data_IF_301934388137
#
_entry.id   IF_301934388137
#
_cell.length_a   1.000
_cell.length_b   1.000
_cell.length_c   1.000
_cell.angle_alpha   90.00
_cell.angle_beta   90.00
_cell.angle_gamma   90.00
#
_symmetry.space_group_name_H-M   'P 1'
#
loop_
_entity.id
_entity.type
_entity.pdbx_description
1 polymer ?
#
# COMPACT_ATOMS: atom_id res chain seq x y z
N UNK A 1 -5.76 25.14 28.21
CA UNK A 1 -6.42 25.01 27.01
C UNK A 1 -6.44 23.93 26.27
N UNK A 2 -8.50 24.47 25.60
CA UNK A 2 -8.84 23.78 25.16
C UNK A 2 -7.79 23.30 23.70
N UNK A 3 -7.69 21.96 23.65
CA UNK A 3 -6.75 21.44 21.87
C UNK A 3 -8.04 21.89 20.92
N UNK A 4 -7.62 22.68 20.03
CA UNK A 4 -8.37 22.25 19.01
C UNK A 4 -8.58 21.28 18.49
N UNK A 5 -10.01 20.73 18.23
CA UNK A 5 -10.23 19.44 17.72
C UNK A 5 -9.16 19.10 15.59
N UNK A 6 -9.12 17.57 15.92
CA UNK A 6 -8.50 17.39 15.03
C UNK A 6 -9.06 17.93 13.61
N UNK A 7 -10.07 17.47 13.59
CA UNK A 7 -11.19 18.04 12.70
C UNK A 7 -11.17 19.87 12.21
N UNK A 8 -10.98 20.67 12.93
CA UNK A 8 -11.11 21.95 13.19
C UNK A 8 -9.34 22.46 12.98
N UNK A 9 -8.68 21.76 13.19
CA UNK A 9 -6.83 22.01 12.61
C UNK A 9 -6.92 21.45 11.54
N UNK A 10 -7.41 20.36 10.88
CA UNK A 10 -7.20 19.72 9.11
C UNK A 10 -7.80 21.15 8.44
N UNK A 11 -9.02 21.47 8.83
CA UNK A 11 -9.41 22.44 8.20
C UNK A 11 -8.54 23.92 7.80
N UNK A 12 -8.11 24.11 8.98
CA UNK A 12 -7.14 25.42 8.53
C UNK A 12 -6.09 25.16 8.19
N UNK A 13 -5.26 23.81 8.19
CA UNK A 13 -4.41 23.50 8.12
C UNK A 13 -4.33 23.60 6.20
N UNK A 14 -5.40 23.27 5.61
CA UNK A 14 -5.81 23.38 4.93
C UNK A 14 -6.08 24.65 3.69
N UNK A 15 -6.12 25.57 4.19
CA UNK A 15 -6.64 27.13 4.14
C UNK A 15 -5.03 27.63 3.94
N UNK A 16 -4.64 27.50 5.92
CA UNK A 16 -2.89 28.11 5.55
C UNK A 16 -2.21 27.47 6.27
N UNK A 17 -1.41 26.35 6.05
CA UNK A 17 -0.72 25.42 6.45
C UNK A 17 0.53 25.98 7.30
N UNK A 18 0.76 27.85 6.63
CA UNK A 18 1.96 28.17 7.35
C UNK A 18 1.61 28.41 8.92
N UNK A 19 0.84 29.52 8.81
CA UNK A 19 0.35 29.92 10.42
C UNK A 19 0.20 29.12 11.28
N UNK A 20 -0.49 27.78 11.09
CA UNK A 20 -0.48 26.64 11.83
C UNK A 20 0.47 25.53 11.40
N UNK A 21 1.65 25.99 11.54
CA UNK A 21 2.64 24.81 11.42
C UNK A 21 2.65 24.01 13.38
N UNK A 22 2.94 24.85 14.09
CA UNK A 22 3.43 24.53 15.31
C UNK A 22 2.31 23.57 16.02
N UNK A 23 1.04 24.34 15.74
CA UNK A 23 -0.01 23.27 16.04
C UNK A 23 0.20 21.83 15.23
N UNK A 24 0.45 22.04 14.25
CA UNK A 24 0.60 20.44 13.21
C UNK A 24 2.06 19.89 14.06
N UNK A 25 2.95 20.25 14.02
CA UNK A 25 4.24 19.99 14.93
C UNK A 25 3.75 19.38 16.49
N UNK A 26 3.50 19.61 16.88
CA UNK A 26 2.73 19.23 18.35
C UNK A 26 1.54 17.87 18.60
N UNK A 27 1.02 18.33 17.31
CA UNK A 27 0.23 16.80 17.15
C UNK A 27 1.32 15.36 16.26
N UNK A 28 2.42 16.31 15.62
CA UNK A 28 3.01 14.94 14.83
C UNK A 28 4.67 14.35 16.24
N UNK A 29 4.78 14.98 17.18
CA UNK A 29 5.24 14.82 18.22
C UNK A 29 4.22 13.97 19.49
N UNK A 30 2.53 14.18 19.50
CA UNK A 30 2.11 13.40 20.46
C UNK A 30 1.76 12.28 19.54
N UNK A 31 2.09 12.04 18.53
CA UNK A 31 2.01 10.91 17.41
C UNK A 31 3.30 10.14 17.73
N UNK A 32 4.24 10.39 17.51
CA UNK A 32 5.43 10.05 18.08
C UNK A 32 5.45 9.16 18.87
N UNK A 33 5.24 10.06 19.92
CA UNK A 33 5.06 9.32 21.69
C UNK A 33 4.10 8.22 21.39
N UNK A 34 2.96 8.38 21.25
CA UNK A 34 2.16 7.25 21.11
C UNK A 34 2.39 5.95 20.47
N UNK A 35 3.33 6.14 19.01
CA UNK A 35 3.68 5.30 18.45
C UNK A 35 4.63 4.42 19.49
N UNK A 36 5.97 5.43 20.06
CA UNK A 36 6.63 4.48 20.84
C UNK A 36 6.18 3.75 21.44
N UNK A 37 5.19 4.18 22.36
CA UNK A 37 4.60 3.45 23.40
C UNK A 37 3.85 2.38 22.90
N UNK A 38 3.06 2.42 21.76
CA UNK A 38 2.41 1.35 21.13
C UNK A 38 3.47 0.56 20.19
N UNK A 39 4.30 0.61 20.58
CA UNK A 39 5.85 0.14 20.05
C UNK A 39 6.19 -1.01 21.56
N UNK A 40 5.96 -0.69 22.60
CA UNK A 40 6.06 -1.73 23.71
C UNK A 40 4.87 -2.61 23.68
N UNK A 41 4.02 -2.43 23.41
CA UNK A 41 2.50 -3.26 23.74
C UNK A 41 1.54 -2.92 22.02
N UNK A 42 1.96 -3.22 21.20
CA UNK A 42 1.49 -3.59 19.50
C UNK A 42 0.10 -4.21 19.58
N UNK A 43 -0.19 -5.54 21.17
CA UNK A 43 -1.50 -5.80 20.60
C UNK A 43 -2.67 -5.26 21.08
N UNK A 44 -2.84 -3.67 21.60
CA UNK A 44 -3.41 -2.96 22.24
C UNK A 44 -4.01 -2.00 20.91
N UNK A 45 -5.14 -1.71 20.75
CA UNK A 45 -5.87 -0.35 19.94
C UNK A 45 -5.67 0.25 20.58
N UNK A 46 -5.27 1.79 20.51
CA UNK A 46 -5.04 2.87 20.79
C UNK A 46 -5.86 3.72 19.69
N UNK A 47 -7.17 4.37 20.09
CA UNK A 47 -8.02 5.25 19.00
C UNK A 47 -7.43 6.93 18.80
N UNK A 48 -6.74 7.36 20.17
CA UNK A 48 -6.02 8.27 19.84
C UNK A 48 -4.93 8.39 18.84
N UNK A 49 -4.02 7.27 18.92
CA UNK A 49 -3.05 6.67 17.92
C UNK A 49 -3.50 6.56 16.32
N UNK A 50 -4.92 6.18 16.51
CA UNK A 50 -5.55 6.09 14.73
C UNK A 50 -5.91 7.25 14.60
N UNK A 51 -6.34 8.24 15.14
CA UNK A 51 -6.75 9.66 14.55
C UNK A 51 -5.57 10.55 14.26
N UNK A 52 -4.44 10.27 15.18
CA UNK A 52 -3.13 11.19 14.47
C UNK A 52 -2.67 10.86 13.51
N UNK A 53 -2.69 9.52 13.24
CA UNK A 53 -2.30 8.78 12.06
C UNK A 53 -3.12 8.94 10.68
N UNK A 54 -4.36 8.94 11.13
CA UNK A 54 -5.04 9.81 9.89
C UNK A 54 -5.12 11.26 9.91
N UNK A 55 -4.85 11.75 10.87
CA UNK A 55 -4.68 13.17 10.45
C UNK A 55 -3.79 13.68 9.82
N UNK A 56 -2.32 13.06 10.22
CA UNK A 56 -0.98 13.20 9.68
C UNK A 56 -0.89 12.80 8.52
N UNK A 57 -1.56 11.61 7.94
CA UNK A 57 -1.47 11.35 6.78
C UNK A 57 -2.51 11.79 5.78
N UNK A 58 -3.13 12.68 6.12
CA UNK A 58 -3.75 13.51 5.44
C UNK A 58 -3.20 15.23 5.27
N UNK A 59 -2.77 15.32 6.48
CA UNK A 59 -1.82 16.51 6.59
C UNK A 59 -0.44 17.12 6.29
N UNK A 60 0.92 16.31 6.23
CA UNK A 60 1.86 16.01 5.81
C UNK A 60 2.20 16.40 4.88
N UNK A 61 1.44 16.34 3.74
CA UNK A 61 1.69 16.64 2.41
C UNK A 61 2.31 18.52 2.60
N UNK A 62 1.44 19.14 3.59
CA UNK A 62 2.00 20.61 3.27
C UNK A 62 3.40 20.83 4.35
N UNK A 63 4.14 19.79 4.86
CA UNK A 63 5.14 19.84 5.65
C UNK A 63 6.31 19.05 4.65
N UNK A 64 6.57 19.15 3.78
CA UNK A 64 7.78 18.50 3.08
C UNK A 64 9.02 17.85 4.04
N UNK A 65 9.18 18.96 4.79
CA UNK A 65 10.59 17.87 6.04
C UNK A 65 9.87 16.87 6.58
N UNK A 66 9.13 16.69 7.02
CA UNK A 66 8.33 15.39 7.83
C UNK A 66 8.15 14.24 6.82
N UNK A 67 7.90 14.94 5.45
CA UNK A 67 7.49 14.06 4.80
C UNK A 67 8.28 12.04 4.74
N UNK A 68 9.58 12.01 4.40
CA UNK A 68 10.62 10.73 5.18
C UNK A 68 10.26 10.44 6.31
N UNK A 69 10.28 10.99 7.18
CA UNK A 69 10.43 10.59 8.02
C UNK A 69 8.96 9.65 9.02
N UNK A 70 8.37 10.78 8.81
CA UNK A 70 6.73 9.60 9.06
C UNK A 70 6.21 9.29 8.06
N UNK A 71 6.71 9.17 6.39
CA UNK A 71 6.19 7.74 6.08
C UNK A 71 7.05 6.38 6.21
N UNK A 72 8.80 6.92 6.05
CA UNK A 72 9.66 5.57 6.63
C UNK A 72 9.13 4.99 8.08
N UNK A 73 8.18 5.87 9.20
CA UNK A 73 7.66 5.76 10.36
C UNK A 73 6.72 4.41 10.19
N UNK A 74 5.36 4.68 9.13
CA UNK A 74 4.36 4.26 9.43
C UNK A 74 4.94 2.75 8.17
N UNK A 75 5.60 2.67 7.27
CA UNK A 75 6.41 1.39 6.54
C UNK A 75 6.89 0.80 7.38
N UNK A 76 7.81 1.35 8.67
CA UNK A 76 8.54 0.19 9.49
C UNK A 76 7.60 -0.23 10.65
N UNK A 77 6.52 0.51 10.74
CA UNK A 77 5.66 -0.11 12.03
C UNK A 77 4.86 -1.02 11.24
N UNK A 78 4.34 -1.35 9.74
CA UNK A 78 3.63 -2.16 8.74
C UNK A 78 4.62 -3.27 9.22
N UNK A 79 6.15 -3.13 8.92
CA UNK A 79 6.54 -4.34 8.54
C UNK A 79 7.47 -4.91 9.79
N UNK A 80 7.23 -4.40 10.79
CA UNK A 80 8.37 -4.65 11.59
C UNK A 80 7.52 -5.83 12.68
N UNK A 81 5.82 -5.46 12.99
CA UNK A 81 5.29 -6.16 13.72
C UNK A 81 3.65 -6.73 13.32
N UNK A 82 3.62 -7.16 11.98
CA UNK A 82 2.46 -7.61 11.27
C UNK A 82 1.84 -8.89 11.85
N UNK A 83 2.74 -9.44 12.77
CA UNK A 83 2.34 -10.78 13.58
C UNK A 83 1.90 -10.61 14.91
N UNK A 84 2.21 -9.55 15.04
CA UNK A 84 1.53 -9.12 17.03
C UNK A 84 0.83 -8.28 17.23
N UNK A 85 0.41 -6.83 15.89
CA UNK A 85 -0.16 -5.87 15.95
C UNK A 85 -1.52 -6.03 16.05
N UNK A 86 -2.21 -5.14 16.47
CA UNK A 86 -3.75 -5.18 16.81
C UNK A 86 -4.36 -5.00 15.63
N UNK A 87 -5.09 -5.92 15.01
CA UNK A 87 -5.75 -6.06 13.75
C UNK A 87 -5.98 -4.71 13.18
N UNK A 88 -7.05 -4.14 14.25
CA UNK A 88 -7.42 -2.39 13.43
C UNK A 88 -6.83 -1.26 13.83
N UNK A 89 -5.20 -1.41 14.60
CA UNK A 89 -4.06 -0.81 14.27
C UNK A 89 -3.32 -0.70 13.17
N UNK A 90 -3.25 -2.41 12.47
CA UNK A 90 -2.96 -2.76 11.46
C UNK A 90 -3.64 -2.07 10.31
N UNK A 91 -4.70 -2.11 10.12
CA UNK A 91 -5.77 -1.58 9.20
C UNK A 91 -5.22 0.11 9.73
N UNK A 92 -4.99 0.52 10.11
CA UNK A 92 -4.66 2.27 10.31
C UNK A 92 -3.97 2.89 9.72
N UNK A 93 -2.78 1.40 9.98
CA UNK A 93 -1.11 2.03 9.56
C UNK A 93 -1.09 1.47 7.83
N UNK A 94 -1.99 0.64 7.85
CA UNK A 94 -2.34 0.22 6.07
C UNK A 94 -3.04 1.40 5.41
N UNK A 95 -4.11 2.02 5.70
CA UNK A 95 -4.49 3.42 4.91
C UNK A 95 -4.10 4.36 5.30
N UNK A 96 -3.03 4.74 5.80
CA UNK A 96 -1.91 5.52 6.30
C UNK A 96 -0.71 5.42 5.42
N UNK A 97 -0.37 4.16 5.05
CA UNK A 97 1.07 4.08 3.80
C UNK A 97 -0.04 4.15 2.59
N UNK A 98 -1.54 3.45 2.53
CA UNK A 98 -2.02 4.17 1.36
C UNK A 98 -2.18 5.24 0.96
N UNK A 99 -2.62 5.82 1.78
CA UNK A 99 -2.61 7.38 1.86
C UNK A 99 -1.93 8.52 1.12
N UNK A 100 -0.48 8.00 1.75
CA UNK A 100 0.81 8.42 1.21
C UNK A 100 1.17 8.48 -0.29
N UNK A 101 0.66 7.13 -0.07
CA UNK A 101 1.10 6.46 -1.98
C UNK A 101 0.43 7.49 -2.70
N UNK A 102 -1.43 7.54 -2.23
CA UNK A 102 -2.13 7.60 -3.26
C UNK A 102 -1.57 9.41 -3.66
N UNK A 103 -0.86 9.80 -2.54
CA UNK A 103 -0.70 11.57 -2.83
C UNK A 103 0.63 11.76 -3.43
N UNK A 104 1.24 10.54 -3.32
CA UNK A 104 2.37 10.49 -4.40
C UNK A 104 3.91 11.12 -3.68
N UNK A 105 3.66 10.99 -2.21
CA UNK A 105 4.80 10.99 -1.13
C UNK A 105 5.63 10.18 -1.20
N UNK A 106 5.36 8.82 -1.61
CA UNK A 106 6.46 7.61 -2.00
C UNK A 106 6.11 7.33 -3.36
N UNK A 107 7.40 6.61 -3.68
CA UNK A 107 7.37 5.87 -5.44
C UNK A 107 6.71 5.02 -5.32
N UNK A 108 5.61 4.22 -6.70
CA UNK A 108 4.73 3.42 -7.24
C UNK A 108 6.00 2.09 -6.57
N UNK A 109 7.14 2.40 -7.05
CA UNK A 109 8.01 0.95 -6.93
C UNK A 109 8.68 0.74 -5.28
N UNK A 110 8.11 1.60 -4.43
CA UNK A 110 8.75 1.48 -2.99
C UNK A 110 7.41 0.75 -2.64
N UNK A 111 6.29 1.67 -2.99
CA UNK A 111 5.02 1.04 -2.83
C UNK A 111 4.25 -0.53 -3.01
N UNK A 112 5.46 -0.64 -4.23
CA UNK A 112 4.84 -2.64 -4.56
C UNK A 112 5.45 -3.22 -4.22
N UNK A 113 6.91 -2.70 -3.28
CA UNK A 113 8.00 -3.72 -2.72
C UNK A 113 7.26 -3.97 -1.34
N UNK A 114 7.14 -2.97 -0.60
CA UNK A 114 6.14 -2.42 0.70
C UNK A 114 5.31 -3.69 0.58
N UNK A 115 3.95 -3.37 -0.36
CA UNK A 115 2.97 -4.34 -0.27
C UNK A 115 2.83 -5.84 -0.64
N UNK A 116 4.46 -6.09 -1.34
CA UNK A 116 4.47 -7.50 -1.70
C UNK A 116 5.08 -8.01 -0.33
N UNK A 117 6.14 -7.52 0.34
CA UNK A 117 6.57 -8.07 2.09
C UNK A 117 4.92 -8.31 2.99
N UNK A 118 4.31 -7.32 2.91
CA UNK A 118 2.91 -7.34 3.57
C UNK A 118 2.03 -8.55 3.23
N UNK A 119 2.37 -8.95 2.17
CA UNK A 119 1.28 -10.13 1.46
C UNK A 119 1.94 -11.16 2.33
N UNK A 120 3.48 -11.31 2.64
CA UNK A 120 3.54 -12.56 3.29
C UNK A 120 2.97 -12.76 5.26
N UNK A 121 2.00 -11.43 5.10
CA UNK A 121 1.00 -11.52 6.41
C UNK A 121 0.15 -12.59 6.69
N UNK A 122 -0.06 -12.95 7.73
CA UNK A 122 -1.08 -14.26 7.71
C UNK A 122 -2.55 -13.45 7.51
N UNK A 123 -2.72 -12.61 7.30
CA UNK A 123 -3.98 -11.69 7.14
C UNK A 123 -4.64 -11.44 6.33
N UNK A 124 -5.90 -11.98 5.87
CA UNK A 124 -6.43 -12.62 4.91
C UNK A 124 -7.17 -11.04 4.20
N UNK A 125 -7.66 -10.32 4.87
CA UNK A 125 -8.39 -9.12 4.36
C UNK A 125 -7.53 -7.73 4.07
N UNK A 126 -5.81 -8.07 5.01
CA UNK A 126 -5.04 -6.67 4.25
C UNK A 126 -4.80 -7.34 2.92
N UNK A 127 -4.39 -8.61 3.04
CA UNK A 127 -4.16 -9.19 1.74
C UNK A 127 -5.27 -8.86 0.31
N UNK A 128 -5.95 -9.16 0.76
CA UNK A 128 -7.56 -8.33 -0.31
C UNK A 128 -7.38 -6.83 -0.92
N UNK A 129 -7.30 -6.12 0.62
CA UNK A 129 -6.98 -4.56 0.59
C UNK A 129 -5.58 -4.12 -0.25
N UNK A 130 -4.72 -4.70 -0.42
CA UNK A 130 -3.69 -4.19 -0.80
C UNK A 130 -3.71 -4.94 -2.20
N UNK A 131 -4.06 -6.25 -2.35
CA UNK A 131 -4.59 -6.12 -3.90
C UNK A 131 -5.61 -5.42 -4.72
N UNK A 132 -6.51 -4.57 -4.18
CA UNK A 132 -7.04 -3.93 -4.59
C UNK A 132 -6.63 -2.64 -4.55
N UNK A 133 -5.97 -2.23 -3.94
CA UNK A 133 -5.01 -0.89 -3.68
C UNK A 133 -3.95 -0.65 -4.93
N UNK A 134 -3.06 -1.60 -4.80
CA UNK A 134 -2.23 -2.25 -6.15
C UNK A 134 -2.36 -1.63 -7.53
N UNK A 135 -3.71 -2.74 -7.59
CA UNK A 135 -4.17 -2.52 -9.50
C UNK A 135 -4.35 -1.12 -9.16
N UNK A 136 -5.60 -1.02 -8.17
CA UNK A 136 -6.07 0.97 -8.51
C UNK A 136 -4.83 1.88 -8.50
N UNK A 137 -4.23 1.87 -8.31
CA UNK A 137 -2.90 2.62 -8.04
C UNK A 137 -2.08 3.06 -8.70
N UNK A 138 -1.46 1.77 -9.84
CA UNK A 138 -1.24 1.09 -10.45
C UNK A 138 -2.17 1.99 -12.65
N UNK A 139 -3.37 1.36 -12.30
CA UNK A 139 -4.36 1.92 -12.96
C UNK A 139 -4.52 3.70 -12.91
N UNK A 140 -4.54 4.24 -11.80
CA UNK A 140 -4.65 5.70 -11.54
C UNK A 140 -3.25 6.20 -11.97
N UNK A 141 -2.06 5.79 -11.65
CA UNK A 141 -0.73 6.03 -12.27
C UNK A 141 -0.83 6.02 -13.60
N UNK A 142 -1.37 5.34 -14.43
CA UNK A 142 -1.49 5.06 -15.99
C UNK A 142 -2.58 5.48 -16.88
N UNK A 143 -3.39 7.00 -15.72
CA UNK A 143 -4.73 6.85 -16.42
C UNK A 143 -4.23 8.70 -17.36
N UNK A 144 -3.65 9.47 -17.03
CA UNK A 144 -3.02 10.57 -18.05
C UNK A 144 -2.29 10.26 -18.77
N UNK A 145 -1.14 10.06 -18.34
CA UNK A 145 0.53 9.68 -19.09
C UNK A 145 0.83 8.10 -18.42
N UNK A 146 0.92 7.04 -19.79
CA UNK A 146 1.44 5.96 -19.09
C UNK A 146 3.19 6.30 -18.91
N UNK A 147 3.37 5.82 -17.43
CA UNK A 147 4.89 5.65 -16.59
C UNK A 147 5.50 4.28 -16.95
N UNK A 148 6.37 4.70 -18.24
CA UNK A 148 6.63 3.59 -18.72
C UNK A 148 8.08 3.54 -18.05
N UNK A 149 8.95 4.05 -17.21
CA UNK A 149 9.90 3.69 -16.60
C UNK A 149 9.37 3.02 -15.05
N UNK A 150 8.45 3.43 -14.85
CA UNK A 150 7.33 2.64 -13.03
C UNK A 150 7.18 1.54 -13.83
N UNK A 151 6.99 1.40 -14.65
CA UNK A 151 5.65 -0.19 -15.36
C UNK A 151 6.59 -0.80 -15.32
N UNK A 152 7.55 -0.85 -16.33
CA UNK A 152 9.08 -1.71 -16.43
C UNK A 152 9.73 -2.01 -15.24
N UNK A 153 10.18 -1.09 -14.64
CA UNK A 153 10.68 -1.73 -13.04
C UNK A 153 9.81 -2.77 -12.25
N UNK A 154 8.00 -2.34 -12.42
CA UNK A 154 7.19 -3.22 -11.49
C UNK A 154 6.66 -4.18 -12.50
N UNK A 155 6.87 -4.38 -13.39
CA UNK A 155 6.64 -5.45 -14.10
C UNK A 155 7.90 -6.55 -13.64
N UNK A 156 9.07 -6.05 -13.77
CA UNK A 156 10.13 -6.88 -13.77
C UNK A 156 9.90 -7.40 -12.13
N UNK A 157 9.25 -6.52 -11.34
CA UNK A 157 9.80 -6.90 -10.12
C UNK A 157 8.58 -8.36 -9.95
N UNK A 158 7.15 -7.85 -10.46
CA UNK A 158 6.30 -8.72 -10.76
C UNK A 158 6.84 -10.37 -11.07
N UNK A 159 7.22 -9.79 -12.70
CA UNK A 159 7.78 -11.48 -13.30
C UNK A 159 9.29 -11.99 -11.66
N UNK A 160 9.76 -11.33 -11.17
CA UNK A 160 10.63 -11.89 -10.43
C UNK A 160 9.74 -12.81 -8.73
N UNK A 161 8.56 -12.05 -8.75
CA UNK A 161 7.77 -12.22 -7.33
C UNK A 161 6.81 -13.68 -7.78
N UNK A 162 6.75 -13.52 -8.91
CA UNK A 162 5.79 -15.10 -9.66
C UNK A 162 6.54 -16.24 -9.32
N UNK A 163 7.87 -16.16 -9.05
CA UNK A 163 8.90 -16.91 -8.71
C UNK A 163 9.28 -17.56 -7.32
N UNK A 164 8.88 -17.06 -6.44
CA UNK A 164 8.88 -16.85 -5.15
C UNK A 164 8.42 -17.66 -4.26
N UNK A 165 9.33 -18.39 -3.24
CA UNK A 165 8.70 -19.60 -2.62
C UNK A 165 7.52 -19.45 -2.06
N UNK A 166 6.74 -18.34 -1.46
CA UNK A 166 5.70 -18.39 -0.92
C UNK A 166 4.67 -18.45 -1.68
N UNK A 167 3.79 -19.39 -1.67
CA UNK A 167 3.22 -19.28 -2.75
C UNK A 167 1.65 -18.29 -3.13
N UNK A 168 1.47 -17.68 -1.28
CA UNK A 168 0.95 -16.95 -1.51
C UNK A 168 1.59 -15.30 -2.42
N UNK A 169 2.73 -14.78 -2.24
CA UNK A 169 3.32 -14.08 -3.02
C UNK A 169 3.13 -14.51 -4.12
N UNK A 170 3.61 -15.50 -4.93
CA UNK A 170 3.48 -15.67 -6.29
C UNK A 170 2.22 -15.54 -6.91
N UNK A 171 1.52 -16.39 -6.02
CA UNK A 171 -0.43 -16.18 -6.16
C UNK A 171 -0.41 -14.03 -6.48
N UNK A 172 0.20 -13.82 -5.31
CA UNK A 172 -0.46 -12.09 -5.25
C UNK A 172 0.26 -11.70 -7.20
N UNK A 173 1.33 -12.07 -6.95
CA UNK A 173 2.03 -11.54 -8.35
C UNK A 173 1.47 -11.50 -10.02
N UNK A 174 1.05 -13.14 -9.84
CA UNK A 174 0.43 -13.11 -11.35
C UNK A 174 -1.31 -12.67 -11.15
N UNK A 175 -2.17 -12.60 -10.23
CA UNK A 175 -3.11 -11.76 -10.19
C UNK A 175 -3.06 -10.35 -10.33
N UNK A 176 -2.21 -9.79 -9.97
CA UNK A 176 -2.34 -8.60 -10.05
C UNK A 176 -1.66 -8.07 -11.68
N UNK A 177 -0.85 -8.97 -12.39
CA UNK A 177 -0.55 -8.88 -13.86
C UNK A 177 -1.82 -9.17 -14.55
N UNK A 178 -2.70 -10.28 -14.21
CA UNK A 178 -3.99 -10.81 -15.03
C UNK A 178 -5.03 -9.38 -14.64
N UNK A 179 -4.99 -9.27 -13.83
CA UNK A 179 -6.35 -7.92 -13.81
C UNK A 179 -5.39 -6.61 -14.31
N UNK A 180 -4.07 -5.94 -14.31
CA UNK A 180 -3.87 -5.00 -14.96
C UNK A 180 -4.04 -5.24 -16.06
N UNK A 181 -3.77 -6.60 -17.36
CA UNK A 181 -4.08 -6.67 -18.36
C UNK A 181 -5.27 -6.76 -19.01
N UNK A 182 -6.12 -7.46 -18.00
CA UNK A 182 -7.94 -7.50 -18.48
C UNK A 182 -8.34 -5.82 -18.38
N UNK A 183 -7.65 -4.92 -17.26
CA UNK A 183 -8.17 -3.90 -17.53
C UNK A 183 -7.20 -2.63 -18.39
N UNK A 184 -7.30 -3.36 -19.65
CA UNK A 184 -6.27 -2.53 -20.81
C UNK A 184 -4.78 -1.95 -20.32
N UNK A 185 -4.47 -1.82 -18.91
CA UNK A 185 -3.53 -0.88 -18.29
C UNK A 185 -2.32 -0.93 -18.93
N UNK A 186 -1.68 -2.37 -18.95
CA UNK A 186 -0.58 -3.19 -19.60
C UNK A 186 -0.82 -4.02 -20.47
N UNK A 187 -1.42 -3.62 -21.82
CA UNK A 187 -1.67 -4.55 -22.67
C UNK A 187 -0.79 -4.35 -23.48
N UNK A 188 0.25 -5.01 -23.19
CA UNK A 188 1.74 -5.31 -24.05
C UNK A 188 2.15 -6.55 -24.25
N UNK A 189 3.13 -6.55 -25.02
CA UNK A 189 3.47 -8.12 -25.55
C UNK A 189 4.67 -8.71 -24.48
N UNK A 190 5.04 -7.80 -23.59
CA UNK A 190 5.99 -8.17 -22.91
C UNK A 190 5.56 -8.23 -21.17
N UNK A 191 3.76 -7.95 -21.20
CA UNK A 191 3.21 -8.21 -20.05
C UNK A 191 2.54 -9.36 -20.96
N UNK A 192 2.18 -9.74 -22.12
CA UNK A 192 1.49 -11.12 -22.06
C UNK A 192 2.21 -12.22 -22.04
N UNK A 193 3.58 -12.26 -22.75
CA UNK A 193 4.63 -13.29 -22.55
C UNK A 193 4.81 -13.86 -20.86
N UNK A 194 5.14 -12.84 -19.84
CA UNK A 194 5.44 -12.93 -18.68
C UNK A 194 4.22 -13.79 -18.08
N UNK A 195 2.73 -13.29 -18.52
CA UNK A 195 1.64 -13.98 -18.30
C UNK A 195 1.68 -15.57 -18.82
N UNK A 196 2.13 -15.59 -20.06
CA UNK A 196 1.83 -16.85 -20.56
C UNK A 196 3.34 -17.62 -19.94
N UNK A 197 4.43 -17.26 -19.60
CA UNK A 197 5.62 -17.51 -18.78
C UNK A 197 4.77 -18.10 -17.02
N UNK A 198 4.28 -17.54 -16.70
CA UNK A 198 3.21 -17.95 -15.84
C UNK A 198 2.43 -19.32 -15.88
N UNK A 199 2.27 -19.78 -16.87
CA UNK A 199 1.11 -20.66 -17.19
C UNK A 199 2.33 -22.23 -17.23
N UNK A 200 3.93 -22.25 -17.09
CA UNK A 200 4.67 -23.36 -17.15
C UNK A 200 5.11 -23.06 -15.74
N UNK A 201 4.81 -22.42 -14.96
CA UNK A 201 5.29 -22.27 -13.36
C UNK A 201 4.63 -23.62 -12.66
N UNK A 202 5.78 -24.44 -11.83
CA UNK A 202 5.15 -25.42 -10.58
C UNK A 202 4.71 -25.27 -9.68
N UNK A 203 4.24 -24.08 -9.65
CA UNK A 203 3.38 -23.31 -8.80
C UNK A 203 1.54 -23.10 -8.80
N UNK A 204 1.11 -24.47 -8.83
CA UNK A 204 -0.29 -24.28 -8.65
C UNK A 204 -1.55 -23.00 -8.47
N UNK A 205 -0.51 -21.94 -7.71
CA UNK A 205 -1.62 -21.21 -6.83
C UNK A 205 -1.35 -20.11 -8.54
N UNK A 206 0.13 -20.48 -9.10
CA UNK A 206 0.23 -19.46 -10.30
C UNK A 206 -0.52 -19.67 -11.62
N UNK A 207 0.14 -21.19 -12.11
CA UNK A 207 -0.20 -21.70 -13.63
C UNK A 207 -1.80 -21.77 -13.74
N UNK A 208 -2.94 -22.26 -12.88
CA UNK A 208 -3.74 -22.23 -12.71
C UNK A 208 -4.64 -20.87 -12.61
N UNK A 209 -4.62 -19.80 -12.30
CA UNK A 209 -4.99 -18.68 -13.06
C UNK A 209 -4.68 -18.37 -14.23
N UNK A 210 -3.15 -18.14 -14.29
CA UNK A 210 -3.07 -17.97 -15.52
C UNK A 210 -3.18 -18.42 -16.89
N UNK A 211 -3.78 -20.00 -16.86
CA UNK A 211 -4.37 -20.56 -18.01
C UNK A 211 -5.81 -20.68 -17.69
N UNK A 212 -6.67 -20.24 -16.63
CA UNK A 212 -7.66 -19.75 -16.62
C UNK A 212 -8.05 -18.25 -17.81
N UNK A 213 -7.07 -17.48 -17.13
CA UNK A 213 -6.88 -16.38 -17.95
C UNK A 213 -7.22 -16.54 -19.15
N UNK A 214 -6.48 -17.11 -20.05
CA UNK A 214 -6.04 -17.61 -21.54
C UNK A 214 -7.69 -18.31 -22.13
N UNK A 215 -8.04 -19.44 -21.02
CA UNK A 215 -9.55 -20.17 -21.31
C UNK A 215 -10.55 -19.22 -21.19
N UNK A 216 -10.22 -17.77 -20.74
CA UNK A 216 -11.70 -17.25 -21.15
C UNK A 216 -12.74 -17.06 -19.17
N UNK A 217 -12.03 -18.23 -18.20
CA UNK A 217 -12.93 -18.56 -17.06
C UNK A 217 -12.36 -18.25 -15.56
N UNK A 218 -11.06 -16.91 -15.89
CA UNK A 218 -10.48 -16.66 -14.83
C UNK A 218 -11.65 -16.36 -13.61
N UNK A 219 -11.79 -17.14 -12.71
CA UNK A 219 -12.69 -17.10 -11.15
C UNK A 219 -11.59 -15.68 -10.76
N UNK A 220 -10.59 -16.08 -10.39
CA UNK A 220 -9.54 -14.95 -9.63
C UNK A 220 -9.65 -13.33 -10.19
N UNK A 221 -9.89 -13.30 -11.14
CA UNK A 221 -10.50 -11.35 -11.24
C UNK A 221 -11.60 -10.82 -11.12
N UNK A 222 -12.62 -12.51 -10.66
CA UNK A 222 -14.28 -11.99 -10.63
C UNK A 222 -14.09 -12.01 -8.98
N UNK A 223 -13.06 -11.88 -8.42
CA UNK A 223 -12.83 -11.94 -6.65
C UNK A 223 -12.57 -10.57 -6.00
N UNK A 224 -12.24 -9.59 -7.56
CA UNK A 224 -11.65 -8.22 -7.36
C UNK A 224 -13.44 -7.16 -7.32
#
# INVERSE_FOLDING_TARGET
MDHMPLSELSYHLTRDPLSYRTDFEAQLENFNTLKQSFSSAPSQYISRLEDLLSFISQAVRFYPQHVVEFATGVIQTLLSRSFGMHPEMRMAFLRAFMRIRTRNLISATQAVDVAFKLHRCRDKQVRKTLRHFLVSDIKRMNKSQKQTKANAIILSFLSKMIKDNSSTVAREAVVTLLCLFKKNVWNDARTANVIADSCLMSNKKVYVPAIQFFLGKSKALNEM
#
